data_IF_780717747274
#
_entry.id   IF_780717747274
#
_cell.length_a   1.000
_cell.length_b   1.000
_cell.length_c   1.000
_cell.angle_alpha   90.00
_cell.angle_beta   90.00
_cell.angle_gamma   90.00
#
_symmetry.space_group_name_H-M   'P 1'
#
loop_
_entity.id
_entity.type
_entity.pdbx_description
1 polymer ?
#
# COMPACT_ATOMS: atom_id res chain seq x y z
N UNK A 1 -12.48 -8.32 -13.50
CA UNK A 1 -13.17 -7.49 -13.33
C UNK A 1 -13.72 -7.53 -12.67
N UNK A 2 -14.73 -8.78 -12.26
CA UNK A 2 -15.53 -8.92 -11.13
C UNK A 2 -14.80 -8.88 -9.72
N UNK A 3 -13.76 -8.64 -9.21
CA UNK A 3 -13.24 -9.26 -8.53
C UNK A 3 -12.84 -7.71 -7.77
N UNK A 4 -12.15 -7.20 -8.95
CA UNK A 4 -11.98 -5.43 -8.94
C UNK A 4 -12.86 -4.51 -8.30
N UNK A 5 -14.10 -4.75 -9.15
CA UNK A 5 -15.50 -4.17 -9.01
C UNK A 5 -15.77 -4.47 -7.99
N UNK A 6 -15.81 -5.51 -7.16
CA UNK A 6 -16.32 -6.42 -5.66
C UNK A 6 -15.39 -5.46 -4.59
N UNK A 7 -14.14 -5.23 -4.53
CA UNK A 7 -12.95 -4.54 -3.73
C UNK A 7 -13.30 -3.41 -3.92
N UNK A 8 -13.11 -2.63 -5.11
CA UNK A 8 -13.59 -1.12 -5.12
C UNK A 8 -15.25 -0.98 -4.52
N UNK A 9 -16.28 -1.37 -4.92
CA UNK A 9 -17.76 -1.09 -4.19
C UNK A 9 -17.46 -1.51 -2.51
N UNK A 10 -16.86 -2.52 -1.95
CA UNK A 10 -16.26 -2.84 -0.88
C UNK A 10 -15.33 -1.86 -0.06
N UNK A 11 -14.53 -1.01 -0.90
CA UNK A 11 -13.99 0.44 -0.23
C UNK A 11 -14.48 1.33 0.21
N UNK A 12 -15.74 1.73 -0.59
CA UNK A 12 -16.78 3.08 -0.33
C UNK A 12 -17.37 2.48 1.14
N UNK A 13 -17.62 1.23 1.12
CA UNK A 13 -18.64 0.83 2.75
C UNK A 13 -17.80 1.18 4.00
N UNK A 14 -16.12 0.36 3.65
CA UNK A 14 -15.83 0.62 5.08
C UNK A 14 -14.57 1.03 4.97
N UNK A 15 -14.04 1.25 6.30
CA UNK A 15 -13.16 2.15 6.47
C UNK A 15 -11.35 1.23 6.83
N UNK A 16 -11.90 0.00 7.08
CA UNK A 16 -10.91 -0.88 6.59
C UNK A 16 -10.99 -2.22 5.54
N UNK A 17 -10.16 -2.33 4.77
CA UNK A 17 -10.46 -3.68 4.15
C UNK A 17 -8.79 -4.68 4.00
N UNK A 18 -9.46 -5.75 4.57
CA UNK A 18 -8.53 -6.60 4.63
C UNK A 18 -8.60 -8.17 4.38
N UNK A 19 -7.91 -8.74 2.74
CA UNK A 19 -8.29 -9.15 2.30
C UNK A 19 -7.20 -10.26 2.87
N UNK A 20 -7.62 -11.29 3.09
CA UNK A 20 -6.95 -12.33 3.77
C UNK A 20 -6.70 -13.63 2.52
N UNK A 21 -5.39 -13.42 2.53
CA UNK A 21 -4.14 -14.74 1.41
C UNK A 21 -4.04 -13.43 0.06
N UNK A 22 -2.97 -14.22 -0.77
CA UNK A 22 -2.66 -13.66 -1.89
C UNK A 22 -3.98 -13.29 -2.88
N UNK A 23 -4.27 -12.05 -3.75
CA UNK A 23 -5.18 -11.74 -4.53
C UNK A 23 -4.77 -12.23 -5.78
N UNK A 24 -4.72 -13.15 -6.65
CA UNK A 24 -3.95 -12.85 -7.98
C UNK A 24 -5.00 -12.54 -8.79
N UNK A 25 -6.07 -11.76 -8.67
CA UNK A 25 -7.18 -11.70 -9.36
C UNK A 25 -7.11 -10.20 -9.38
N UNK A 26 -6.57 -8.88 -8.48
CA UNK A 26 -6.83 -8.16 -8.15
C UNK A 26 -5.90 -7.30 -9.00
N UNK A 27 -6.42 -6.38 -10.09
CA UNK A 27 -5.33 -5.75 -10.91
C UNK A 27 -4.77 -4.92 -10.15
N UNK A 28 -3.68 -3.80 -11.28
CA UNK A 28 -2.59 -3.05 -10.45
C UNK A 28 -3.33 -1.30 -10.98
N UNK A 29 -4.39 -1.72 -11.69
CA UNK A 29 -5.31 -0.98 -11.94
C UNK A 29 -6.36 -0.52 -10.95
N UNK A 30 -6.74 -1.03 -10.23
CA UNK A 30 -7.83 -1.64 -9.19
C UNK A 30 -6.97 -0.79 -8.12
N UNK A 31 -6.01 -1.67 -7.54
CA UNK A 31 -4.86 -0.69 -6.77
C UNK A 31 -4.72 0.94 -7.05
N UNK A 32 -4.51 1.13 -7.94
CA UNK A 32 -4.45 2.57 -7.96
C UNK A 32 -5.67 3.27 -8.18
N UNK A 33 -6.96 2.70 -8.68
CA UNK A 33 -8.13 3.42 -8.00
C UNK A 33 -8.42 3.39 -6.77
N UNK A 34 -7.91 2.48 -6.01
CA UNK A 34 -8.39 2.32 -5.09
C UNK A 34 -7.62 3.56 -4.14
N UNK A 35 -6.22 3.62 -4.32
CA UNK A 35 -5.42 4.70 -3.61
C UNK A 35 -5.77 6.18 -4.28
N UNK A 36 -6.24 6.44 -5.61
CA UNK A 36 -6.64 7.16 -5.63
C UNK A 36 -7.94 7.92 -4.96
N UNK A 37 -9.05 6.76 -4.76
CA UNK A 37 -10.14 7.56 -4.01
C UNK A 37 -10.42 7.70 -3.11
N UNK A 38 -8.90 6.97 -2.08
CA UNK A 38 -8.28 7.31 -0.91
C UNK A 38 -8.31 8.62 -0.56
N UNK A 39 -7.41 8.88 -1.57
CA UNK A 39 -6.87 10.66 -1.89
C UNK A 39 -7.66 11.39 -1.75
N UNK A 40 -8.70 11.43 -3.08
CA UNK A 40 -9.58 11.91 -3.04
C UNK A 40 -11.16 12.20 -2.48
N UNK A 41 -10.87 11.38 -1.70
CA UNK A 41 -11.49 10.89 -0.50
C UNK A 41 -13.19 10.84 -1.03
N UNK A 42 -13.34 9.98 -2.17
CA UNK A 42 -14.29 9.21 -2.57
C UNK A 42 -14.75 8.07 -1.91
N UNK A 43 -13.81 7.65 -1.38
CA UNK A 43 -14.09 6.48 -0.25
C UNK A 43 -14.24 6.50 1.03
N UNK A 44 -14.65 5.83 1.82
CA UNK A 44 -14.44 5.48 3.52
C UNK A 44 -13.33 5.13 3.48
N UNK A 45 -12.84 4.03 2.97
CA UNK A 45 -11.15 3.33 3.06
C UNK A 45 -10.20 4.17 3.52
N UNK A 46 -9.28 3.83 4.68
CA UNK A 46 -8.30 4.16 5.56
C UNK A 46 -7.56 3.30 5.07
N UNK A 47 -7.13 1.95 5.36
CA UNK A 47 -6.68 0.97 5.37
C UNK A 47 -6.98 -0.21 4.44
N UNK A 48 -6.03 -0.37 3.80
CA UNK A 48 -6.16 -1.65 3.04
C UNK A 48 -4.87 -2.60 3.53
N UNK A 49 -5.42 -3.77 3.61
CA UNK A 49 -4.14 -4.72 3.79
C UNK A 49 -4.38 -6.24 2.70
N UNK A 50 -3.65 -6.29 1.90
CA UNK A 50 -4.12 -7.04 1.18
C UNK A 50 -2.27 -8.10 0.60
N UNK A 51 -2.63 -9.24 0.69
CA UNK A 51 -1.46 -10.11 -0.38
C UNK A 51 -1.60 -10.14 -1.77
N UNK A 52 -0.44 -9.43 -2.33
CA UNK A 52 -0.72 -9.02 -3.87
C UNK A 52 0.77 -9.85 -4.11
N UNK A 53 0.47 -10.05 -5.61
CA UNK A 53 1.82 -10.37 -6.43
C UNK A 53 2.79 -9.75 -6.41
N UNK A 54 4.13 -9.57 -6.81
CA UNK A 54 5.23 -8.87 -6.73
C UNK A 54 4.90 -7.93 -7.62
N UNK A 55 4.80 -8.19 -9.27
CA UNK A 55 4.30 -7.70 -10.20
C UNK A 55 3.27 -6.45 -10.43
N UNK A 56 2.07 -6.85 -9.72
CA UNK A 56 0.61 -6.46 -9.58
C UNK A 56 1.10 -5.07 -8.06
N UNK A 57 2.17 -5.31 -7.58
CA UNK A 57 2.58 -4.56 -6.10
C UNK A 57 3.55 -3.05 -7.31
N UNK A 58 4.57 -3.84 -8.21
CA UNK A 58 5.55 -2.87 -8.98
C UNK A 58 4.70 -1.87 -10.07
N UNK A 59 3.92 -2.98 -10.44
CA UNK A 59 2.84 -2.31 -11.47
C UNK A 59 2.04 -0.90 -10.95
N UNK A 60 1.88 -1.05 -9.77
CA UNK A 60 1.13 -0.22 -8.94
C UNK A 60 1.31 0.70 -8.50
N UNK A 61 2.80 0.59 -8.44
CA UNK A 61 3.85 1.94 -8.31
C UNK A 61 3.53 2.63 -8.60
N UNK A 62 4.30 1.76 -10.50
CA UNK A 62 4.79 2.57 -11.36
C UNK A 62 3.17 3.39 -11.57
N UNK A 63 2.39 2.92 -11.70
CA UNK A 63 0.94 3.49 -12.02
C UNK A 63 0.80 4.57 -10.99
N UNK A 64 0.99 5.12 -9.75
CA UNK A 64 1.08 6.11 -8.92
C UNK A 64 2.61 7.33 -9.14
N UNK A 65 3.45 6.56 -9.87
CA UNK A 65 4.91 7.48 -10.30
C UNK A 65 5.85 7.29 -9.78
N UNK A 66 5.66 6.04 -8.85
CA UNK A 66 7.19 5.43 -8.19
C UNK A 66 7.62 4.26 -8.85
N UNK A 67 8.73 3.93 -9.13
CA UNK A 67 10.04 3.03 -9.94
C UNK A 67 10.51 2.55 -8.96
N UNK A 68 10.84 1.14 -8.71
CA UNK A 68 11.58 0.58 -7.72
C UNK A 68 13.25 -0.13 -8.80
N UNK A 69 14.25 0.24 -8.57
CA UNK A 69 15.23 -0.23 -9.67
C UNK A 69 16.44 0.29 -9.01
N UNK A 70 16.80 -1.28 -8.93
CA UNK A 70 18.89 -1.41 -8.18
C UNK A 70 18.57 -1.02 -6.93
N UNK A 71 17.54 -1.76 -6.04
CA UNK A 71 17.20 -1.62 -4.41
C UNK A 71 16.64 0.03 -3.95
N UNK A 72 16.39 0.51 -5.21
CA UNK A 72 16.59 1.89 -5.06
C UNK A 72 15.10 2.27 -5.18
N UNK A 73 13.96 3.64 -5.07
CA UNK A 73 13.09 3.88 -5.01
C UNK A 73 12.97 5.48 -6.10
N UNK A 74 12.51 4.94 -6.99
CA UNK A 74 12.87 6.70 -7.67
C UNK A 74 10.98 7.25 -7.87
N UNK A 75 11.14 8.63 -7.59
CA UNK A 75 10.06 9.25 -7.76
C UNK A 75 9.83 10.30 -8.30
N UNK A 76 9.03 11.57 -9.37
CA UNK A 76 8.56 12.11 -10.01
C UNK A 76 7.93 12.73 -8.72
N UNK A 77 7.66 12.54 -7.61
CA UNK A 77 7.11 13.43 -6.37
C UNK A 77 7.82 13.19 -5.38
N UNK A 78 7.18 14.29 -4.12
CA UNK A 78 8.37 14.29 -2.71
C UNK A 78 7.59 12.79 -2.31
N UNK A 79 8.48 12.33 -2.02
CA UNK A 79 8.22 10.71 -1.47
C UNK A 79 9.53 10.91 -0.36
N UNK A 80 9.20 9.91 0.89
CA UNK A 80 9.97 9.94 1.98
C UNK A 80 9.71 8.12 1.90
N UNK A 81 10.86 7.49 1.96
CA UNK A 81 11.12 6.12 1.82
C UNK A 81 11.72 5.76 3.36
N UNK A 82 11.08 4.62 3.88
CA UNK A 82 11.97 4.28 5.28
C UNK A 82 12.01 2.97 5.28
N UNK A 83 13.57 2.23 5.05
CA UNK A 83 13.59 1.29 5.03
C UNK A 83 13.00 0.68 6.65
N UNK A 84 12.49 -0.39 7.14
CA UNK A 84 11.63 -0.84 8.42
C UNK A 84 11.99 -2.26 8.94
N UNK A 85 12.84 -3.11 7.96
CA UNK A 85 13.25 -4.39 8.22
C UNK A 85 13.06 -5.35 9.12
N UNK A 86 11.69 -5.64 9.51
CA UNK A 86 11.06 -6.26 10.81
C UNK A 86 10.37 -7.75 9.67
N UNK A 87 11.49 -8.91 10.37
CA UNK A 87 10.52 -10.19 9.85
C UNK A 87 10.36 -10.59 10.44
N UNK A 88 9.35 -10.39 11.78
CA UNK A 88 8.02 -10.68 12.69
C UNK A 88 6.67 -10.17 11.41
N UNK A 89 6.89 -9.05 11.45
CA UNK A 89 5.84 -8.80 10.64
C UNK A 89 5.73 -8.37 8.93
N UNK A 90 6.56 -9.22 8.35
CA UNK A 90 7.07 -8.97 7.10
C UNK A 90 7.08 -7.68 6.72
N UNK A 91 7.79 -6.97 6.66
CA UNK A 91 7.85 -5.44 6.30
C UNK A 91 9.29 -5.18 6.05
N UNK A 92 9.15 -5.00 5.11
CA UNK A 92 11.11 -4.25 4.24
C UNK A 92 10.75 -2.79 4.20
N UNK A 93 9.56 -2.24 3.74
CA UNK A 93 9.66 -0.61 3.16
C UNK A 93 8.50 -0.11 3.60
N UNK A 94 8.42 1.32 3.92
CA UNK A 94 7.39 2.32 4.27
C UNK A 94 7.90 3.28 3.25
N UNK A 95 6.95 3.41 2.31
CA UNK A 95 6.88 4.71 1.66
C UNK A 95 5.87 5.82 1.76
N UNK A 96 6.06 7.15 2.35
CA UNK A 96 5.00 8.25 2.37
C UNK A 96 5.00 9.23 1.10
N UNK A 97 4.10 9.58 1.09
CA UNK A 97 3.40 10.41 -0.10
C UNK A 97 2.37 11.33 0.59
N UNK A 98 2.50 12.71 1.34
CA UNK A 98 1.41 13.50 1.82
C UNK A 98 0.87 12.97 3.19
N UNK A 99 -0.09 12.64 3.23
CA UNK A 99 -0.65 11.80 4.39
C UNK A 99 -1.02 10.45 3.98
N UNK A 100 -0.26 9.87 2.74
CA UNK A 100 -0.53 8.27 2.56
C UNK A 100 1.02 7.74 2.50
N UNK A 101 0.84 6.13 3.32
CA UNK A 101 1.76 5.07 3.18
C UNK A 101 1.69 4.30 2.94
N UNK A 102 2.13 3.51 1.93
CA UNK A 102 2.12 2.52 1.23
C UNK A 102 3.17 1.26 2.16
N UNK A 103 3.22 0.23 1.89
CA UNK A 103 3.94 -0.55 2.95
C UNK A 103 4.21 -1.90 2.67
N UNK A 104 5.47 -2.46 1.72
CA UNK A 104 5.64 -3.32 1.12
C UNK A 104 6.55 -4.60 1.97
N UNK A 105 6.26 -5.94 2.12
CA UNK A 105 6.46 -6.98 2.86
C UNK A 105 7.50 -7.46 2.46
N UNK A 106 8.84 -7.67 3.01
CA UNK A 106 10.24 -8.77 2.73
C UNK A 106 9.46 -9.42 1.50
N UNK A 107 8.39 -10.71 1.58
CA UNK A 107 8.50 -11.56 0.42
C UNK A 107 8.38 -10.86 -0.71
N UNK A 108 7.64 -9.42 -0.73
CA UNK A 108 7.49 -8.93 -2.23
C UNK A 108 8.83 -9.24 -2.93
N UNK A 109 10.01 -8.65 -2.12
CA UNK A 109 11.29 -8.38 -2.70
C UNK A 109 11.99 -10.02 -3.26
N UNK A 110 11.65 -10.82 -1.79
CA UNK A 110 12.22 -12.32 -1.82
C UNK A 110 11.44 -13.02 -2.49
N UNK A 111 10.02 -13.39 -2.97
CA UNK A 111 9.32 -14.17 -3.62
C UNK A 111 8.51 -13.26 -4.59
N UNK A 112 7.52 -14.35 -5.17
CA UNK A 112 6.71 -13.50 -6.53
C UNK A 112 5.52 -13.20 -5.51
N UNK A 113 4.90 -12.80 -4.38
CA UNK A 113 4.15 -12.88 -3.64
C UNK A 113 4.42 -11.95 -2.29
N UNK A 114 3.22 -11.23 -1.71
CA UNK A 114 3.86 -10.37 -0.48
C UNK A 114 2.57 -9.49 0.11
N UNK A 115 3.12 -9.33 1.24
CA UNK A 115 1.82 -8.47 1.35
C UNK A 115 2.09 -6.47 1.05
N UNK A 116 1.18 -6.07 0.77
CA UNK A 116 1.01 -4.59 0.24
C UNK A 116 -0.37 -4.21 1.37
N UNK A 117 -0.11 -3.26 2.15
CA UNK A 117 -0.64 -2.39 2.92
C UNK A 117 -0.76 -0.92 2.32
N UNK A 118 -2.18 -0.16 2.32
CA UNK A 118 -2.06 0.99 1.73
C UNK A 118 -2.96 1.73 3.43
N UNK A 119 -2.43 2.90 3.38
CA UNK A 119 -2.82 3.65 5.12
C UNK A 119 -3.02 5.07 4.27
N UNK A 120 -3.89 5.77 4.59
CA UNK A 120 -4.47 7.26 4.83
C UNK A 120 -4.61 7.75 6.33
N UNK A 121 -3.41 8.77 6.69
CA UNK A 121 -4.02 8.89 7.84
C UNK A 121 -4.14 10.38 7.65
N UNK A 122 -5.54 10.66 9.13
CA UNK A 122 -6.60 11.88 9.13
C UNK A 122 -5.71 13.23 9.30
N UNK A 123 -4.22 13.00 10.11
CA UNK A 123 -3.31 14.10 10.54
C UNK A 123 -1.60 13.98 10.15
N UNK A 124 -1.36 15.09 9.88
CA UNK A 124 0.29 15.27 9.80
C UNK A 124 0.78 14.40 11.10
N UNK A 125 0.33 14.72 12.21
CA UNK A 125 1.08 14.09 13.37
C UNK A 125 0.89 12.90 13.34
N UNK A 126 0.09 12.15 12.96
CA UNK A 126 -0.17 10.66 12.89
C UNK A 126 0.88 9.96 12.01
N UNK A 127 1.05 10.75 10.74
CA UNK A 127 2.07 10.61 9.77
C UNK A 127 3.32 10.25 10.36
N UNK A 128 3.74 11.53 11.10
CA UNK A 128 5.11 11.78 11.85
C UNK A 128 4.99 10.41 12.84
N UNK A 129 4.04 10.05 13.50
CA UNK A 129 4.49 8.81 14.51
C UNK A 129 4.98 7.83 13.55
N UNK A 130 3.89 7.62 12.71
CA UNK A 130 4.07 6.57 11.69
C UNK A 130 5.43 6.17 10.94
N UNK A 131 6.01 7.15 10.92
CA UNK A 131 7.60 7.35 10.77
C UNK A 131 8.69 6.87 11.76
N UNK A 132 8.31 7.20 12.83
CA UNK A 132 9.16 6.96 14.22
C UNK A 132 8.23 5.54 14.24
N UNK A 133 7.66 5.13 14.39
CA UNK A 133 7.48 3.57 15.01
C UNK A 133 7.87 2.86 14.13
N UNK A 134 8.67 1.35 14.81
CA UNK A 134 9.16 0.22 14.56
C UNK A 134 8.08 -0.30 14.14
N UNK A 135 7.19 -0.81 14.26
CA UNK A 135 6.09 -1.61 13.85
C UNK A 135 4.63 -0.84 13.26
N UNK A 136 3.87 -0.66 12.07
CA UNK A 136 2.73 -0.83 11.64
C UNK A 136 2.01 -1.38 13.07
N UNK A 137 1.04 -0.45 13.58
CA UNK A 137 -0.18 -0.32 14.33
C UNK A 137 -1.47 -1.09 13.13
N UNK A 138 -1.40 -2.04 12.84
CA UNK A 138 -2.25 -2.84 11.86
C UNK A 138 -3.59 -3.03 13.41
N UNK A 139 -4.68 -1.66 13.26
CA UNK A 139 -5.38 -2.57 14.03
C UNK A 139 -6.26 -3.28 13.22
#
# INVERSE_FOLDING_TARGET
>A
IMVDSFILDLSRTCKILTVHAVCEKITPEALHQLYKNMIEGSTKLRCLSIGALKDQCFSFLKLIGIIYRDDTFFSNKDIEVLLKEDNKFDIKYSIFEGKMEIILGCQVFENDYGALFIVMYDTQESVQRAKNRSVPDII
#
